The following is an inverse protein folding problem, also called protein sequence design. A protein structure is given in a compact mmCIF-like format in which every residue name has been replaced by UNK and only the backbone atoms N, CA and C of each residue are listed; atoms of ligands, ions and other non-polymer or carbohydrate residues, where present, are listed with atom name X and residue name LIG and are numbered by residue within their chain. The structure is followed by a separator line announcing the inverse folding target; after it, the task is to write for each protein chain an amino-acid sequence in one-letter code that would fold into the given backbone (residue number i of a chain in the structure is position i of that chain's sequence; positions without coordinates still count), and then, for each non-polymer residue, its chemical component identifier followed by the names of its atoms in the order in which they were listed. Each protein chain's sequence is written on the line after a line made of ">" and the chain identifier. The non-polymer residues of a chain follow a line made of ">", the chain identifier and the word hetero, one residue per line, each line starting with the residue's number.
data_IF_004407519394
#
_entry.id   IF_004407519394
#
_cell.length_a   1.000
_cell.length_b   1.000
_cell.length_c   1.000
_cell.angle_alpha   90.00
_cell.angle_beta   90.00
_cell.angle_gamma   90.00
#
_symmetry.space_group_name_H-M   'P 1'
#
loop_
_entity.id
_entity.type
_entity.pdbx_description
1 polymer ?
#
# COMPACT_ATOMS: atom_id res chain seq x y z
N UNK A 1 24.74 15.08 -36.13
CA UNK A 1 25.16 14.39 -35.47
C UNK A 1 24.17 14.44 -34.03
N UNK A 2 23.10 13.91 -33.92
CA UNK A 2 22.65 13.81 -32.67
C UNK A 2 23.24 13.49 -31.63
N UNK A 3 23.77 13.94 -30.55
CA UNK A 3 24.30 13.17 -29.36
C UNK A 3 23.18 12.59 -28.21
N UNK A 4 22.82 11.54 -28.48
CA UNK A 4 21.95 10.70 -27.33
C UNK A 4 22.70 11.22 -26.13
N UNK A 5 21.34 11.92 -25.41
CA UNK A 5 21.67 11.85 -23.91
C UNK A 5 21.02 10.39 -23.06
N UNK A 6 22.44 9.98 -22.45
CA UNK A 6 21.58 8.65 -21.91
C UNK A 6 21.20 9.49 -20.49
N UNK A 7 19.71 9.66 -20.13
CA UNK A 7 18.98 9.75 -19.19
C UNK A 7 19.52 8.70 -17.74
N UNK A 8 20.17 8.05 -17.32
CA UNK A 8 20.24 7.31 -16.44
C UNK A 8 19.38 7.89 -15.01
N UNK A 9 18.33 6.73 -15.35
CA UNK A 9 17.00 7.49 -14.47
C UNK A 9 17.70 6.94 -12.99
N UNK A 10 17.89 7.12 -12.20
CA UNK A 10 18.34 6.82 -10.62
C UNK A 10 17.90 6.27 -9.76
N UNK A 11 17.98 4.99 -10.25
CA UNK A 11 16.82 3.52 -9.68
C UNK A 11 17.79 2.88 -7.70
N UNK A 12 18.37 3.71 -7.68
CA UNK A 12 19.36 3.66 -6.44
C UNK A 12 18.54 2.93 -5.47
N UNK A 13 17.10 3.84 -5.18
CA UNK A 13 16.53 3.59 -3.22
C UNK A 13 15.78 2.62 -3.12
N UNK A 14 15.42 1.72 -3.89
CA UNK A 14 15.06 0.61 -3.72
C UNK A 14 15.03 -0.80 -3.54
N UNK A 15 16.87 -0.82 -3.09
CA UNK A 15 17.72 -1.94 -2.74
C UNK A 15 17.41 -2.50 -1.51
N UNK A 16 17.93 -1.22 -0.58
CA UNK A 16 18.05 -1.23 0.41
C UNK A 16 16.69 -1.60 1.61
N UNK A 17 16.26 -0.99 1.31
CA UNK A 17 14.90 -1.25 2.43
C UNK A 17 14.03 -2.62 1.76
N UNK A 18 14.24 -2.80 0.93
CA UNK A 18 13.20 -4.66 0.53
C UNK A 18 13.79 -5.63 1.39
N UNK A 19 15.34 -4.77 1.96
CA UNK A 19 16.18 -6.32 2.81
C UNK A 19 15.52 -6.98 4.08
N UNK A 20 14.44 -5.60 4.42
CA UNK A 20 13.47 -5.63 5.34
C UNK A 20 12.31 -6.59 5.89
N UNK A 21 11.87 -7.20 4.58
CA UNK A 21 10.46 -7.22 4.55
C UNK A 21 10.74 -8.86 4.06
N UNK A 22 9.85 -9.97 4.20
CA UNK A 22 10.01 -11.07 3.42
C UNK A 22 9.81 -10.94 1.82
N UNK A 23 10.36 -11.43 1.10
CA UNK A 23 10.46 -11.49 0.07
C UNK A 23 8.93 -11.65 -0.99
N UNK A 24 8.03 -12.31 -0.44
CA UNK A 24 6.72 -12.18 -0.65
C UNK A 24 5.90 -10.97 -0.16
N UNK A 25 6.18 -10.42 0.26
CA UNK A 25 5.25 -9.28 1.01
C UNK A 25 6.14 -8.06 0.35
N UNK A 26 7.36 -8.06 -0.05
CA UNK A 26 8.18 -6.96 -0.63
C UNK A 26 7.23 -7.22 -2.75
N UNK A 27 7.23 -8.35 -3.29
CA UNK A 27 6.69 -8.55 -4.26
C UNK A 27 4.43 -7.85 -4.38
N UNK A 28 3.92 -8.27 -3.23
CA UNK A 28 2.71 -7.87 -3.02
C UNK A 28 2.98 -6.39 -2.85
N UNK A 29 3.65 -6.02 -2.10
CA UNK A 29 3.80 -3.89 -2.15
C UNK A 29 4.22 -3.71 -3.77
N UNK A 30 5.16 -4.11 -3.97
CA UNK A 30 5.31 -3.65 -5.42
C UNK A 30 3.99 -3.61 -6.34
N UNK A 31 3.47 -4.93 -6.39
CA UNK A 31 2.12 -4.75 -7.19
C UNK A 31 1.03 -3.99 -6.88
N UNK A 32 0.72 -3.58 -5.21
CA UNK A 32 0.37 -2.72 -4.18
C UNK A 32 0.94 -1.70 -5.20
N UNK A 33 1.72 -0.75 -4.64
CA UNK A 33 2.39 0.74 -5.29
C UNK A 33 1.96 0.81 -6.89
N UNK A 34 2.28 0.00 -7.63
CA UNK A 34 2.36 -0.36 -8.72
C UNK A 34 0.52 -0.11 -9.42
N UNK A 35 -0.55 -0.40 -8.73
CA UNK A 35 -1.87 -0.75 -8.85
C UNK A 35 -2.12 1.19 -8.39
N UNK A 36 -1.96 1.31 -7.35
CA UNK A 36 -2.36 3.23 -6.53
C UNK A 36 -1.47 3.74 -7.76
N UNK A 37 -0.31 3.55 -8.29
CA UNK A 37 0.22 4.94 -8.95
C UNK A 37 -0.77 4.90 -10.04
N UNK A 38 -0.75 3.90 -10.56
CA UNK A 38 -1.97 3.37 -12.28
C UNK A 38 -3.59 3.91 -12.00
N UNK A 39 -4.01 4.30 -10.32
CA UNK A 39 -5.71 3.96 -10.36
C UNK A 39 -5.77 2.95 -11.01
N UNK A 40 -5.01 1.71 -10.69
CA UNK A 40 -5.90 -0.04 -11.27
C UNK A 40 -6.70 -0.34 -10.17
N UNK A 41 -7.34 -0.45 -10.01
CA UNK A 41 -8.28 -1.17 -9.09
C UNK A 41 -8.42 -2.40 -9.05
N UNK A 42 -8.38 -2.62 -10.37
CA UNK A 42 -8.90 -4.28 -10.51
C UNK A 42 -7.16 -5.05 -10.48
N UNK A 43 -6.48 -4.41 -10.43
CA UNK A 43 -4.80 -4.83 -10.02
C UNK A 43 -5.03 -4.84 -8.19
N UNK A 44 -5.66 -3.63 -7.73
CA UNK A 44 -5.60 -3.71 -6.48
C UNK A 44 -6.36 -4.47 -5.78
N UNK A 45 -7.59 -4.71 -6.01
CA UNK A 45 -8.45 -6.22 -5.45
C UNK A 45 -8.25 -7.72 -5.96
N UNK A 46 -6.84 -7.71 -6.53
CA UNK A 46 -6.64 -9.19 -6.83
C UNK A 46 -5.27 -8.95 -5.42
N UNK A 47 -4.64 -8.27 -4.92
CA UNK A 47 -3.64 -8.47 -4.13
C UNK A 47 -4.66 -7.75 -2.33
N UNK A 48 -6.09 -7.87 -2.58
CA UNK A 48 -6.50 -7.53 -1.02
C UNK A 48 -6.97 -8.71 -1.03
N UNK A 49 -7.43 -8.37 0.74
CA UNK A 49 -8.22 -9.88 0.92
C UNK A 49 -9.47 -9.31 1.31
N UNK A 50 -10.45 -10.21 0.79
CA UNK A 50 -11.93 -9.69 1.04
C UNK A 50 -12.58 -10.53 1.65
N UNK A 51 -13.89 -10.54 2.71
CA UNK A 51 -13.40 -9.44 3.51
C UNK A 51 -12.39 -8.57 3.90
N UNK A 52 -12.25 -7.20 3.90
CA UNK A 52 -11.04 -6.68 4.31
C UNK A 52 -11.45 -6.74 6.12
N UNK A 53 -10.08 -6.96 7.02
CA UNK A 53 -10.35 -7.46 8.41
C UNK A 53 -11.16 -6.13 9.40
N UNK A 54 -10.50 -4.67 8.65
CA UNK A 54 -10.82 -3.25 9.23
C UNK A 54 -10.37 -2.56 7.96
N UNK A 55 -11.74 -1.69 8.07
CA UNK A 55 -11.85 -0.33 7.43
C UNK A 55 -12.30 0.62 8.38
N UNK A 56 -11.67 1.16 9.07
CA UNK A 56 -11.75 2.60 9.32
C UNK A 56 -12.40 3.60 8.65
N UNK A 57 -11.67 3.84 7.31
CA UNK A 57 -11.62 5.31 6.74
C UNK A 57 -12.76 5.16 5.36
N UNK A 58 -13.81 4.06 5.75
CA UNK A 58 -14.83 3.77 4.86
C UNK A 58 -15.97 2.46 5.14
N UNK A 59 -15.76 1.93 5.95
CA UNK A 59 -17.02 0.95 6.51
C UNK A 59 -16.50 0.00 5.62
N UNK A 60 -17.63 -1.44 6.05
CA UNK A 60 -16.89 -2.45 5.28
C UNK A 60 -16.48 -2.56 3.78
N UNK A 61 -15.23 -3.78 3.94
CA UNK A 61 -14.97 -3.48 2.15
C UNK A 61 -14.95 -5.20 2.11
N UNK A 62 -16.12 -5.63 1.10
CA UNK A 62 -16.60 -7.09 1.33
C UNK A 62 -16.29 -7.46 -0.02
N UNK A 63 -15.76 -6.57 -0.98
CA UNK A 63 -15.25 -7.28 -2.40
C UNK A 63 -15.29 -6.18 -3.11
N UNK A 64 -14.15 -6.51 -4.18
CA UNK A 64 -13.79 -5.96 -6.21
C UNK A 64 -14.77 -3.95 -6.18
N UNK A 65 -15.88 -4.80 -5.88
CA UNK A 65 -17.09 -3.26 -6.49
C UNK A 65 -17.13 -2.40 -5.09
N UNK A 66 -16.93 -2.83 -3.55
CA UNK A 66 -16.86 -2.15 -2.96
C UNK A 66 -15.34 -1.08 -2.37
N UNK A 67 -14.27 -2.28 -2.90
CA UNK A 67 -13.73 -1.38 -3.02
C UNK A 67 -13.54 0.07 -4.36
N UNK A 68 -13.83 -0.77 -5.20
CA UNK A 68 -14.14 0.54 -6.21
C UNK A 68 -15.15 1.33 -6.15
N UNK A 69 -16.03 1.64 -5.32
CA UNK A 69 -16.75 2.34 -4.89
C UNK A 69 -16.22 3.49 -3.83
N UNK A 70 -15.32 2.80 -2.92
CA UNK A 70 -14.44 3.74 -1.81
C UNK A 70 -13.47 3.86 -1.86
N UNK A 71 -12.72 3.70 -3.17
CA UNK A 71 -11.31 3.67 -3.51
C UNK A 71 -10.73 5.17 -3.33
N UNK A 72 -11.53 6.32 -4.51
CA UNK A 72 -10.72 7.69 -3.30
C UNK A 72 -10.83 8.72 -2.23
N UNK A 73 -12.19 7.50 -1.52
CA UNK A 73 -12.14 8.28 -0.61
C UNK A 73 -10.93 7.89 0.69
N UNK A 74 -10.41 6.20 0.65
CA UNK A 74 -8.91 6.09 1.07
C UNK A 74 -7.91 6.35 0.26
N UNK A 75 -8.15 6.63 -0.61
CA UNK A 75 -6.72 6.41 -1.38
C UNK A 75 -6.65 8.09 -1.99
N UNK A 76 -6.94 8.75 -1.14
CA UNK A 76 -6.18 10.36 -1.42
C UNK A 76 -5.18 10.69 -2.10
N UNK A 77 -4.68 11.46 -2.90
CA UNK A 77 -3.53 12.30 -3.50
C UNK A 77 -2.42 12.22 -2.27
N UNK A 78 -3.01 12.57 -1.30
CA UNK A 78 -1.70 12.83 0.20
C UNK A 78 -1.34 11.05 0.15
N UNK A 79 -2.23 10.32 0.76
CA UNK A 79 -2.22 9.11 1.11
C UNK A 79 -1.31 8.24 -0.56
N UNK A 80 -1.70 8.66 -1.71
CA UNK A 80 -0.75 7.66 -2.61
C UNK A 80 0.36 8.25 -2.36
N UNK A 81 1.09 9.50 -2.21
CA UNK A 81 1.94 10.12 -2.45
C UNK A 81 2.81 9.59 -1.09
N UNK A 82 2.33 9.47 0.03
CA UNK A 82 2.81 7.88 1.07
C UNK A 82 3.61 6.77 1.02
N UNK A 83 2.22 6.40 0.04
CA UNK A 83 2.45 4.73 -0.11
C UNK A 83 3.46 5.01 -1.43
N UNK A 84 4.27 6.30 -2.50
CA UNK A 84 5.58 6.10 -2.98
C UNK A 84 6.52 6.19 -2.19
N UNK A 85 6.36 6.84 -1.04
CA UNK A 85 8.26 6.81 -0.29
C UNK A 85 8.31 6.22 0.89
N UNK A 86 7.17 5.68 1.23
CA UNK A 86 7.23 4.53 2.57
C UNK A 86 7.63 2.80 1.87
N UNK A 87 7.68 1.81 2.87
CA UNK A 87 8.12 0.74 2.32
C UNK A 87 7.23 -0.05 3.66
N UNK A 88 6.47 -1.18 3.47
CA UNK A 88 6.15 -1.80 5.24
C UNK A 88 6.81 -2.09 6.20
N UNK A 89 6.80 -2.12 6.71
CA UNK A 89 7.59 -2.38 8.31
C UNK A 89 6.66 -2.76 9.59
N UNK A 90 7.13 -3.82 10.36
CA UNK A 90 6.34 -3.57 11.54
C UNK A 90 6.22 -2.80 12.20
N UNK A 91 5.10 -2.43 13.01
CA UNK A 91 4.49 -1.57 13.79
C UNK A 91 4.51 -2.42 15.33
N UNK A 92 4.44 -1.90 16.14
CA UNK A 92 4.04 -2.32 17.72
C UNK A 92 2.29 -1.90 17.46
N UNK A 93 1.77 -2.71 17.74
CA UNK A 93 0.36 -2.86 18.01
C UNK A 93 -0.54 -3.06 16.98
N UNK A 94 -0.05 -3.21 15.68
CA UNK A 94 -0.02 -3.77 14.61
C UNK A 94 0.19 -5.12 14.11
N UNK A 95 -0.96 -5.91 13.41
CA UNK A 95 -0.67 -7.03 13.08
C UNK A 95 0.01 -6.94 11.60
N UNK A 96 0.98 -8.44 11.29
CA UNK A 96 1.56 -7.93 10.50
C UNK A 96 2.71 -7.15 9.74
N UNK A 97 2.65 -6.59 8.62
CA UNK A 97 3.58 -5.77 8.36
C UNK A 97 1.96 -3.99 7.73
N UNK A 98 3.11 -2.83 8.49
CA UNK A 98 1.88 -2.10 8.03
C UNK A 98 2.74 -0.77 7.70
N UNK A 99 1.88 0.36 6.75
CA UNK A 99 2.43 1.51 6.29
C UNK A 99 1.80 2.56 6.70
N UNK A 100 2.05 3.34 7.91
CA UNK A 100 1.77 4.42 8.46
C UNK A 100 1.90 5.88 7.25
N UNK A 101 0.33 5.73 6.73
CA UNK A 101 0.39 7.04 5.99
C UNK A 101 -0.28 8.22 6.39
N UNK A 102 -0.31 8.54 7.85
CA UNK A 102 -0.63 9.36 9.11
C UNK A 102 0.27 11.50 8.31
N UNK A 103 -0.97 11.89 8.30
CA UNK A 103 -0.81 13.27 8.71
C UNK A 103 -0.56 13.94 9.33
N UNK A 104 0.44 14.52 10.07
CA UNK A 104 0.17 15.70 11.20
C UNK A 104 -0.56 16.59 11.20
N UNK A 105 -1.52 16.83 9.99
CA UNK A 105 -2.56 17.67 10.15
C UNK A 105 -3.97 17.05 10.18
N UNK A 106 -4.39 15.43 10.86
CA UNK A 106 -4.91 15.07 11.32
C UNK A 106 -5.16 13.57 10.61
N UNK A 107 -5.09 13.36 9.74
CA UNK A 107 -5.37 12.22 8.87
C UNK A 107 -4.40 11.14 9.50
N UNK A 108 -5.39 9.85 10.60
CA UNK A 108 -4.10 8.89 11.23
C UNK A 108 -4.81 7.77 10.25
N UNK A 109 -4.08 7.35 9.28
CA UNK A 109 -4.50 6.22 8.14
C UNK A 109 -2.92 5.02 8.42
N UNK A 110 -3.48 3.99 8.85
CA UNK A 110 -2.00 2.75 8.43
C UNK A 110 -2.65 1.98 7.39
N UNK A 111 -1.96 1.22 6.48
CA UNK A 111 -2.15 0.30 5.70
C UNK A 111 -1.65 -1.26 5.87
N UNK A 112 -2.70 -1.84 5.80
CA UNK A 112 -2.03 -3.41 6.33
C UNK A 112 -1.67 -4.21 5.80
N UNK A 113 -0.53 -5.58 5.96
CA UNK A 113 -0.57 -6.39 4.84
C UNK A 113 -0.23 -7.83 5.96
N UNK A 114 -1.00 -8.58 5.57
CA UNK A 114 -1.03 -10.02 6.45
C UNK A 114 -0.45 -11.13 5.52
N UNK A 115 0.05 -11.98 6.17
CA UNK A 115 -0.03 -13.25 5.33
C UNK A 115 -0.92 -14.55 5.39
N UNK A 116 -1.65 -14.12 4.51
CA UNK A 116 -2.82 -15.23 4.39
C UNK A 116 -2.54 -16.48 3.68
N UNK A 117 -1.97 -17.73 4.52
CA UNK A 117 -1.81 -18.83 3.89
C UNK A 117 -0.25 -18.57 3.32
N UNK A 118 -0.19 -18.45 2.18
CA UNK A 118 1.29 -18.66 1.51
C UNK A 118 1.77 -17.70 1.27
N UNK A 119 1.06 -16.34 1.36
CA UNK A 119 1.06 -14.83 0.28
C UNK A 119 0.62 -14.05 1.28
N UNK A 120 1.14 -13.01 1.05
CA UNK A 120 0.99 -11.54 1.60
C UNK A 120 -0.23 -10.54 0.95
N UNK A 121 -1.37 -10.29 1.76
CA UNK A 121 -2.39 -9.34 1.38
C UNK A 121 -2.12 -8.50 1.71
N UNK A 122 -3.27 -6.84 1.22
CA UNK A 122 -3.77 -6.13 1.69
C UNK A 122 -5.12 -6.20 2.74
N UNK A 123 -4.89 -6.28 3.86
CA UNK A 123 -5.72 -6.68 4.80
C UNK A 123 -6.55 -6.23 5.98
N UNK A 124 -6.13 -4.58 5.78
CA UNK A 124 -6.76 -3.92 6.83
C UNK A 124 -6.53 -2.47 6.80
N UNK A 125 -7.26 -1.32 6.68
CA UNK A 125 -6.84 0.22 7.21
C UNK A 125 -7.51 0.31 8.25
N UNK A 126 -6.62 0.95 9.21
CA UNK A 126 -6.92 1.21 10.57
C UNK A 126 -6.40 2.66 10.39
N UNK A 127 -7.29 3.38 11.81
CA UNK A 127 -7.39 4.60 12.24
C UNK A 127 -5.86 4.78 13.75
N UNK A 128 -4.91 5.69 12.78
CA UNK A 128 -3.57 5.16 14.10
C UNK A 128 -3.98 6.06 15.16
N UNK A 129 -4.94 6.62 15.59
CA UNK A 129 -5.01 7.26 16.48
C UNK A 129 -6.09 6.69 17.86
N UNK A 130 -6.65 5.39 17.23
CA UNK A 130 -7.40 4.10 18.21
C UNK A 130 -6.56 3.87 18.76
#
# INVERSE_FOLDING_TARGET
>A
MFKKIVVVFSMMYSVTVMSQIPTQLATTWNKFQLAIENDNIEALSKITHFPLRSNDFGGDLKSSDSLKSKYKLIFSDYVKQKIKKKCPTRIKGYNGYAVDCSDPSGLAIVLGFEKCGKIYLFTYIDNANE
#
